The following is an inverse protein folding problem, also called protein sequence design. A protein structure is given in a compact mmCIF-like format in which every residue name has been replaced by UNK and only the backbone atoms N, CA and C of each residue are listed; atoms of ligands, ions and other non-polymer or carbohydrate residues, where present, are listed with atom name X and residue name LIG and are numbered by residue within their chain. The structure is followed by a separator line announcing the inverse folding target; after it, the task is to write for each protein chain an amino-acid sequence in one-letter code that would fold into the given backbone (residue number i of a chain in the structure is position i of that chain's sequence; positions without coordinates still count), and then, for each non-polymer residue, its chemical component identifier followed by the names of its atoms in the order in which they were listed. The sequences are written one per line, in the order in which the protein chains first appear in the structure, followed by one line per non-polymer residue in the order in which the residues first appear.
data_IF_869350556006
#
_entry.id   IF_869350556006
#
_cell.length_a   1.000
_cell.length_b   1.000
_cell.length_c   1.000
_cell.angle_alpha   90.00
_cell.angle_beta   90.00
_cell.angle_gamma   90.00
#
_symmetry.space_group_name_H-M   'P 1'
#
loop_
_entity.id
_entity.type
_entity.pdbx_description
1 polymer ?
#
# COMPACT_ATOMS: atom_id res chain seq x y z
N UNK A 1 71.38 21.96 4.76
CA UNK A 1 70.69 21.29 6.17
C UNK A 1 69.35 21.08 5.56
N UNK A 2 69.54 20.06 4.53
CA UNK A 2 67.84 19.59 4.18
C UNK A 2 67.87 18.24 3.80
N UNK A 3 68.56 17.21 4.79
CA UNK A 3 68.87 15.92 3.93
C UNK A 3 68.14 14.49 5.23
N UNK A 4 67.24 15.20 5.97
CA UNK A 4 66.62 14.55 7.07
C UNK A 4 65.05 14.28 6.95
N UNK A 5 64.26 14.65 6.10
CA UNK A 5 62.90 14.82 5.75
C UNK A 5 62.25 13.48 5.30
N UNK A 6 62.98 12.94 4.43
CA UNK A 6 62.45 11.88 3.64
C UNK A 6 62.74 10.14 4.02
N UNK A 7 62.83 9.57 5.27
CA UNK A 7 63.37 8.59 5.68
C UNK A 7 62.12 8.06 7.20
N UNK A 8 60.91 8.63 6.97
CA UNK A 8 59.81 8.40 7.85
C UNK A 8 58.38 7.95 7.15
N UNK A 9 58.93 6.09 7.45
CA UNK A 9 57.55 6.36 6.54
C UNK A 9 56.31 6.06 7.09
N UNK A 10 55.63 6.84 6.79
CA UNK A 10 54.34 7.19 6.59
C UNK A 10 53.09 5.70 6.85
N UNK A 11 52.27 5.91 7.85
CA UNK A 11 51.36 4.64 7.35
C UNK A 11 50.41 4.86 6.68
N UNK A 12 50.08 4.09 5.55
CA UNK A 12 49.37 4.14 4.38
C UNK A 12 48.17 3.03 4.30
N UNK A 13 47.24 3.27 3.77
CA UNK A 13 46.49 1.79 3.26
C UNK A 13 46.87 1.26 2.25
N UNK A 14 46.64 0.25 2.21
CA UNK A 14 46.73 -0.60 0.68
C UNK A 14 45.74 -0.25 -0.38
N UNK A 15 46.01 0.02 -1.35
CA UNK A 15 45.05 0.08 -2.89
C UNK A 15 44.19 -1.04 -2.08
N UNK A 16 44.37 -2.38 -3.01
CA UNK A 16 43.82 -3.34 -2.87
C UNK A 16 43.18 -3.91 -1.53
N UNK A 17 43.32 -3.50 -0.27
CA UNK A 17 42.61 -3.52 0.89
C UNK A 17 42.07 -2.61 1.01
N UNK A 18 42.14 -1.70 0.26
CA UNK A 18 41.12 -0.59 0.59
C UNK A 18 39.79 -1.37 -0.93
N UNK A 19 39.91 -1.57 -1.71
CA UNK A 19 38.72 -1.73 -2.08
C UNK A 19 38.10 -3.01 -2.61
N UNK A 20 38.73 -3.64 -1.42
CA UNK A 20 37.83 -5.01 -1.09
C UNK A 20 37.07 -4.32 0.15
N UNK A 21 37.54 -3.34 1.35
CA UNK A 21 36.38 -3.28 1.64
C UNK A 21 35.45 -1.90 1.14
N UNK A 22 35.44 -1.34 0.12
CA UNK A 22 34.61 -0.83 -0.17
C UNK A 22 33.45 -1.75 -1.34
N UNK A 23 34.05 -3.03 -1.61
CA UNK A 23 33.62 -4.15 -2.47
C UNK A 23 32.24 -4.55 -1.57
N UNK A 24 32.81 -4.91 -0.33
CA UNK A 24 32.16 -5.23 0.78
C UNK A 24 30.72 -4.74 1.23
N UNK A 25 31.32 -3.45 1.16
CA UNK A 25 30.54 -2.64 1.90
C UNK A 25 28.95 -2.12 0.76
N UNK A 26 29.83 -2.64 -0.25
CA UNK A 26 28.87 -2.36 -1.60
C UNK A 26 27.53 -3.10 -1.75
N UNK A 27 27.61 -4.55 -1.33
CA UNK A 27 26.69 -5.80 -1.41
C UNK A 27 26.63 -5.13 -0.28
N UNK A 28 26.95 -5.08 0.83
CA UNK A 28 26.29 -5.08 1.81
C UNK A 28 25.14 -4.10 1.79
N UNK A 29 25.28 -2.94 1.25
CA UNK A 29 24.14 -1.90 1.34
C UNK A 29 23.17 -2.20 0.12
N UNK A 30 24.00 -2.98 -1.16
CA UNK A 30 22.86 -3.69 -1.97
C UNK A 30 21.75 -4.53 -1.23
N UNK A 31 22.46 -5.60 0.07
CA UNK A 31 21.66 -6.38 0.69
C UNK A 31 20.48 -6.18 1.85
N UNK A 32 20.87 -4.56 1.98
CA UNK A 32 20.35 -4.16 3.09
C UNK A 32 19.08 -3.33 2.58
N UNK A 33 19.20 -2.88 1.19
CA UNK A 33 18.19 -2.09 0.75
C UNK A 33 16.57 -2.84 0.73
N UNK A 34 16.17 -2.14 1.53
CA UNK A 34 14.31 -3.15 1.62
C UNK A 34 13.64 -2.71 0.56
N UNK A 35 12.39 -3.55 0.41
CA UNK A 35 11.86 -3.42 -1.12
C UNK A 35 10.67 -2.33 -0.22
N UNK A 36 10.72 -0.89 -0.70
CA UNK A 36 9.90 -0.14 -0.39
C UNK A 36 8.04 -0.55 -0.85
N UNK A 37 8.26 -0.82 -2.09
CA UNK A 37 6.98 -1.15 -2.64
C UNK A 37 5.80 -1.69 -1.76
N UNK A 38 5.89 -2.93 -1.40
CA UNK A 38 5.05 -3.67 -0.38
C UNK A 38 4.46 -2.57 0.76
N UNK A 39 5.06 -2.27 1.03
CA UNK A 39 5.03 -0.83 2.09
C UNK A 39 4.29 0.06 2.00
N UNK A 40 4.21 0.49 0.69
CA UNK A 40 3.55 1.72 -0.19
C UNK A 40 1.92 1.00 -0.51
N UNK A 41 1.97 -0.04 -0.80
CA UNK A 41 0.93 -0.90 -1.39
C UNK A 41 0.01 -0.68 -0.01
N UNK A 42 0.63 -1.39 0.97
CA UNK A 42 0.39 -1.34 2.38
C UNK A 42 -0.53 -0.24 3.05
N UNK A 43 0.52 0.49 2.72
CA UNK A 43 -0.35 1.90 3.29
C UNK A 43 -1.19 2.48 2.19
N UNK A 44 -1.55 2.54 1.19
CA UNK A 44 -2.33 2.74 0.46
C UNK A 44 -3.85 2.21 0.52
N UNK A 45 -3.25 0.63 1.01
CA UNK A 45 -4.76 -0.29 0.96
C UNK A 45 -5.36 0.27 2.19
N UNK A 46 -4.42 1.01 3.71
CA UNK A 46 -5.87 1.28 4.64
C UNK A 46 -6.80 2.14 4.34
N UNK A 47 -6.67 3.15 3.14
CA UNK A 47 -7.47 3.91 2.62
C UNK A 47 -9.30 3.03 1.92
N UNK A 48 -8.68 1.75 1.53
CA UNK A 48 -9.90 0.96 0.78
C UNK A 48 -10.31 0.41 2.40
N UNK A 49 -9.40 -0.30 3.04
CA UNK A 49 -10.07 -0.85 4.53
C UNK A 49 -10.89 -0.17 4.90
N UNK A 50 -10.39 1.38 5.39
CA UNK A 50 -11.20 1.96 6.55
C UNK A 50 -12.50 2.65 5.61
N UNK A 51 -12.74 2.62 4.62
CA UNK A 51 -14.24 3.13 3.18
C UNK A 51 -14.64 1.95 3.10
N UNK A 52 -14.27 0.52 3.50
CA UNK A 52 -14.92 -0.83 3.22
C UNK A 52 -15.83 -0.80 4.90
N UNK A 53 -14.89 -0.40 5.88
CA UNK A 53 -15.66 -0.65 6.73
C UNK A 53 -16.60 0.85 6.87
N UNK A 54 -16.98 1.27 6.52
CA UNK A 54 -17.43 2.87 6.80
C UNK A 54 -19.02 2.16 6.03
N UNK A 55 -18.80 1.41 4.63
CA UNK A 55 -19.50 1.21 3.88
C UNK A 55 -20.62 0.02 4.87
N UNK A 56 -19.87 -1.25 5.47
CA UNK A 56 -19.85 -1.91 6.47
C UNK A 56 -21.35 -1.57 8.00
N UNK A 57 -20.19 -0.22 8.19
CA UNK A 57 -21.56 0.15 9.11
C UNK A 57 -22.75 0.88 8.65
N UNK A 58 -22.36 1.58 7.50
CA UNK A 58 -23.65 1.93 6.95
C UNK A 58 -24.45 1.21 6.40
N UNK A 59 -24.11 -0.55 6.05
CA UNK A 59 -25.10 -1.25 5.68
C UNK A 59 -25.64 -2.05 6.65
N UNK A 60 -25.17 -1.73 7.59
CA UNK A 60 -25.43 -2.67 9.16
C UNK A 60 -26.55 -1.93 9.65
N UNK A 61 -26.11 -0.79 9.52
CA UNK A 61 -27.62 0.15 10.40
C UNK A 61 -28.41 0.36 9.23
N UNK A 62 -28.39 0.51 7.96
CA UNK A 62 -29.44 0.55 6.76
C UNK A 62 -29.89 -0.97 7.41
N UNK A 63 -29.31 -2.64 7.42
CA UNK A 63 -30.21 -3.77 7.63
C UNK A 63 -30.79 -3.35 8.82
N UNK A 64 -30.68 -2.62 10.14
CA UNK A 64 -31.42 -2.76 11.45
C UNK A 64 -32.67 -1.75 11.24
N UNK A 65 -32.81 -0.58 10.05
CA UNK A 65 -33.60 0.01 9.54
C UNK A 65 -34.76 -0.43 8.87
N UNK A 66 -34.04 -1.46 7.85
CA UNK A 66 -35.20 -1.90 6.52
C UNK A 66 -35.26 -3.12 6.70
N UNK A 67 -34.37 -3.95 7.44
CA UNK A 67 -34.13 -5.66 7.41
C UNK A 67 -33.88 -6.02 6.23
N UNK A 68 -32.72 -5.09 5.35
CA UNK A 68 -32.34 -5.77 4.18
C UNK A 68 -30.91 -4.87 3.92
N UNK A 69 -29.85 -5.27 3.24
CA UNK A 69 -28.67 -4.63 2.52
C UNK A 69 -29.28 -3.84 1.24
N UNK A 70 -28.88 -2.48 1.02
CA UNK A 70 -28.98 -1.85 -0.20
C UNK A 70 -28.04 -2.30 -1.46
N UNK A 71 -28.21 -1.83 -2.69
CA UNK A 71 -27.55 -2.06 -3.45
C UNK A 71 -26.75 -0.79 -4.20
N UNK A 72 -27.34 0.11 -3.48
CA UNK A 72 -27.12 1.91 -3.84
C UNK A 72 -26.43 2.45 -2.36
N UNK A 73 -25.21 2.60 -3.00
CA UNK A 73 -24.32 3.41 -2.06
C UNK A 73 -25.46 4.93 -1.61
N UNK A 74 -25.72 5.27 -2.33
CA UNK A 74 -27.22 6.61 -2.14
C UNK A 74 -27.65 6.54 -1.01
N UNK A 75 -28.57 5.15 -0.98
CA UNK A 75 -29.89 4.71 0.50
C UNK A 75 -28.16 4.93 1.59
N UNK A 76 -27.37 4.36 1.24
CA UNK A 76 -26.39 4.19 2.32
C UNK A 76 -25.58 5.45 3.34
N UNK A 77 -25.99 6.38 2.50
CA UNK A 77 -25.37 7.78 2.64
C UNK A 77 -24.01 8.26 2.53
N UNK A 78 -23.71 7.04 1.60
CA UNK A 78 -22.00 6.85 1.76
C UNK A 78 -21.59 8.05 0.37
N UNK A 79 -20.72 8.70 0.61
CA UNK A 79 -20.05 9.52 -0.12
C UNK A 79 -18.18 9.54 -0.34
N UNK A 80 -18.30 8.51 -1.49
CA UNK A 80 -17.22 8.10 -1.86
C UNK A 80 -16.16 9.57 -2.02
N UNK A 81 -15.31 9.36 -1.50
CA UNK A 81 -13.91 10.20 -1.71
C UNK A 81 -13.38 10.19 -3.07
N UNK A 82 -12.85 12.18 -3.12
CA UNK A 82 -12.79 12.01 -4.89
C UNK A 82 -11.47 11.35 -5.30
N UNK A 83 -11.66 10.47 -6.66
CA UNK A 83 -10.57 9.75 -7.27
C UNK A 83 -9.49 10.88 -7.36
N UNK A 84 -8.28 10.54 -7.29
CA UNK A 84 -6.99 11.26 -7.54
C UNK A 84 -7.57 11.68 -9.62
N UNK A 85 -8.07 10.74 -10.07
CA UNK A 85 -8.66 11.00 -11.49
C UNK A 85 -9.47 11.92 -12.05
N UNK A 86 -10.21 12.72 -10.19
CA UNK A 86 -10.87 13.78 -10.22
C UNK A 86 -10.24 14.95 -9.55
N UNK A 87 -9.45 14.98 -9.47
CA UNK A 87 -8.46 15.97 -8.86
C UNK A 87 -8.36 15.45 -7.51
N UNK A 88 -8.55 14.67 -6.24
CA UNK A 88 -8.62 14.38 -5.41
C UNK A 88 -7.55 13.58 -5.14
N UNK A 89 -7.49 12.73 -3.69
CA UNK A 89 -6.33 12.06 -3.25
C UNK A 89 -7.20 10.11 -2.99
N UNK A 90 -8.08 10.20 -3.61
CA UNK A 90 -8.32 8.75 -3.46
C UNK A 90 -7.61 8.01 -4.18
N UNK A 91 -7.20 6.75 -4.04
CA UNK A 91 -6.54 5.67 -4.63
C UNK A 91 -8.07 4.06 -4.86
N UNK A 92 -8.96 4.29 -4.76
CA UNK A 92 -9.55 2.94 -5.09
C UNK A 92 -11.09 3.58 -5.40
N UNK A 93 -11.98 3.15 -5.86
CA UNK A 93 -13.16 2.70 -6.25
C UNK A 93 -14.02 2.11 -5.67
N UNK A 94 -15.30 2.50 -4.99
CA UNK A 94 -16.08 1.90 -4.27
C UNK A 94 -17.14 1.37 -4.90
N UNK A 95 -17.45 -0.29 -4.82
CA UNK A 95 -18.92 -0.61 -5.73
C UNK A 95 -19.55 -1.88 -4.57
N UNK A 96 -21.06 -1.89 -4.42
CA UNK A 96 -21.34 -2.76 -4.10
C UNK A 96 -21.78 -4.14 -5.05
N UNK A 97 -20.92 -5.11 -5.15
CA UNK A 97 -21.31 -6.29 -6.22
C UNK A 97 -22.63 -7.03 -5.67
N UNK A 98 -23.05 -7.18 -4.11
CA UNK A 98 -24.44 -7.99 -4.33
C UNK A 98 -25.22 -7.38 -3.04
N UNK A 99 -26.30 -7.31 -3.40
CA UNK A 99 -27.40 -7.32 -1.45
C UNK A 99 -28.23 -7.69 -1.23
N UNK A 100 -28.64 -8.53 -0.64
CA UNK A 100 -29.67 -9.46 -0.49
C UNK A 100 -30.44 -8.84 1.23
N UNK A 101 -31.25 -9.52 1.59
CA UNK A 101 -31.63 -9.42 3.07
C UNK A 101 -30.71 -9.92 4.20
N UNK A 102 -30.34 -11.12 3.73
CA UNK A 102 -29.21 -11.66 4.03
C UNK A 102 -27.85 -11.34 4.48
N UNK A 103 -27.20 -10.81 3.33
CA UNK A 103 -25.50 -10.95 2.92
C UNK A 103 -25.76 -9.59 2.27
N UNK A 104 -24.42 -9.12 1.94
CA UNK A 104 -24.19 -8.09 1.64
C UNK A 104 -22.40 -8.01 0.66
N UNK A 105 -21.81 -7.86 -0.08
CA UNK A 105 -20.70 -8.03 -0.44
C UNK A 105 -20.51 -6.62 -1.42
N UNK A 106 -18.97 -5.86 -0.94
CA UNK A 106 -18.79 -4.70 -1.43
C UNK A 106 -16.77 -4.53 -1.55
N UNK A 107 -17.29 -4.13 -2.97
CA UNK A 107 -15.55 -4.02 -3.29
C UNK A 107 -14.59 -2.66 -3.56
N UNK A 108 -13.65 -2.56 -3.12
CA UNK A 108 -12.49 -1.36 -3.55
C UNK A 108 -11.87 -1.99 -4.89
N UNK A 109 -11.54 -1.13 -4.94
CA UNK A 109 -10.56 -1.79 -6.75
C UNK A 109 -10.08 -0.32 -6.78
N UNK A 110 -8.26 -0.33 -7.29
CA UNK A 110 -7.44 0.42 -7.20
C UNK A 110 -7.74 1.32 -8.78
N UNK A 111 -7.61 2.12 -8.64
CA UNK A 111 -7.74 3.07 -9.95
C UNK A 111 -6.06 3.49 -10.71
N UNK A 112 -5.00 2.94 -9.93
CA UNK A 112 -3.94 3.78 -10.42
C UNK A 112 -3.11 1.91 -10.05
N UNK A 113 -2.56 1.25 -11.03
CA UNK A 113 -1.58 0.25 -10.29
C UNK A 113 0.22 0.18 -9.94
N UNK A 114 0.13 0.47 -9.07
CA UNK A 114 1.32 0.82 -7.52
C UNK A 114 2.38 0.34 -8.30
N UNK A 115 2.37 -1.29 -9.28
CA UNK A 115 4.00 -2.00 -9.26
C UNK A 115 4.42 -1.76 -10.80
N UNK A 116 3.57 -1.79 -11.45
CA UNK A 116 3.39 -1.53 -12.95
C UNK A 116 3.35 -2.55 -13.86
N UNK A 117 2.76 -3.63 -13.10
CA UNK A 117 2.63 -5.29 -13.37
C UNK A 117 1.10 -5.26 -14.28
N UNK A 118 0.45 -4.32 -13.96
CA UNK A 118 -0.84 -4.35 -14.80
C UNK A 118 -1.93 -4.68 -14.34
N UNK A 119 -2.35 -5.24 -13.05
CA UNK A 119 -2.70 -5.33 -11.79
C UNK A 119 -3.28 -4.94 -10.48
N UNK A 120 -4.38 -4.84 -10.71
CA UNK A 120 -5.30 -3.36 -9.80
C UNK A 120 -5.17 -3.80 -8.56
N UNK A 121 -4.97 -3.71 -7.26
CA UNK A 121 -5.22 -4.08 -6.21
C UNK A 121 -7.09 -3.94 -6.02
N UNK A 122 -7.40 -5.48 -5.46
CA UNK A 122 -8.61 -5.44 -4.91
C UNK A 122 -9.30 -6.06 -3.84
N UNK A 123 -9.83 -5.57 -2.72
CA UNK A 123 -10.09 -5.49 -1.91
C UNK A 123 -11.86 -5.67 -1.58
N UNK A 124 -12.51 -6.99 -1.00
CA UNK A 124 -14.03 -7.21 -0.21
C UNK A 124 -14.05 -6.80 0.84
N UNK A 125 -15.17 -6.63 1.16
CA UNK A 125 -15.79 -6.79 2.28
C UNK A 125 -17.46 -7.58 2.19
N UNK A 126 -17.65 -8.26 3.47
CA UNK A 126 -19.20 -9.33 3.55
C UNK A 126 -19.58 -8.54 4.66
N UNK A 127 -20.77 -9.46 5.17
CA UNK A 127 -21.78 -8.80 6.22
C UNK A 127 -20.59 -9.49 7.79
N UNK A 128 -19.18 -10.11 7.50
CA UNK A 128 -18.84 -10.35 9.21
C UNK A 128 -17.72 -9.43 9.11
N UNK A 129 -17.89 -7.86 8.35
CA UNK A 129 -17.05 -6.91 8.57
C UNK A 129 -15.75 -6.84 8.94
N UNK A 130 -15.09 -7.67 7.76
CA UNK A 130 -13.52 -8.06 7.75
C UNK A 130 -13.03 -7.80 6.42
N UNK A 131 -12.59 -6.22 6.13
CA UNK A 131 -11.60 -6.37 4.45
C UNK A 131 -10.76 -7.40 4.43
N UNK A 132 -11.23 -8.31 3.05
CA UNK A 132 -9.75 -9.33 2.52
C UNK A 132 -9.57 -8.91 1.02
N UNK A 133 -8.61 -8.71 0.82
CA UNK A 133 -7.62 -8.35 0.08
C UNK A 133 -7.55 -9.79 -0.96
N UNK A 134 -8.27 -9.26 -2.11
CA UNK A 134 -8.39 -10.19 -2.87
C UNK A 134 -7.59 -10.95 -4.27
N UNK A 135 -7.27 -9.12 -4.53
CA UNK A 135 -5.84 -9.45 -5.45
C UNK A 135 -5.09 -8.37 -5.15
N UNK A 136 -3.70 -8.90 -5.17
CA UNK A 136 -1.90 -8.57 -4.42
C UNK A 136 -1.60 -7.56 -5.63
N UNK A 137 -1.35 -6.49 -5.21
CA UNK A 137 -0.39 -5.37 -6.03
C UNK A 137 0.56 -5.07 -5.01
#
# INVERSE_FOLDING_TARGET
MISSIFKRKIPALNLQETLIVLAIIGILLLLALPNLMPLITKAKSIEAQTQLKAIYNTQTTHRYMYSKYSNDLNELDFVAPKTVKENGTANYVYEIISADNATFKAKAEAITDFDGDGIFNVWEIDENGNPKQIIKD
#
